data_IF_576993950214
#
_entry.id   IF_576993950214
#
_cell.length_a   1.000
_cell.length_b   1.000
_cell.length_c   1.000
_cell.angle_alpha   90.00
_cell.angle_beta   90.00
_cell.angle_gamma   90.00
#
_symmetry.space_group_name_H-M   'P 1'
#
loop_
_entity.id
_entity.type
_entity.pdbx_description
1 polymer ?
#
# COMPACT_ATOMS: atom_id res chain seq x y z
N UNK A 1 1.30 16.07 -47.78
CA UNK A 1 1.57 15.71 -46.88
C UNK A 1 1.56 16.28 -45.21
N UNK A 2 2.73 17.51 -44.95
CA UNK A 2 2.56 18.26 -44.11
C UNK A 2 1.68 18.71 -43.33
N UNK A 3 0.24 18.86 -43.96
CA UNK A 3 -0.87 19.28 -43.33
C UNK A 3 -1.62 17.96 -42.41
N UNK A 4 -1.39 16.61 -42.76
CA UNK A 4 -2.26 15.92 -42.34
C UNK A 4 -1.48 15.27 -41.30
N UNK A 5 0.41 15.70 -41.22
CA UNK A 5 1.02 15.28 -40.07
C UNK A 5 0.49 16.81 -38.81
N UNK A 6 0.34 17.71 -39.29
CA UNK A 6 0.17 18.70 -38.24
C UNK A 6 -1.25 18.84 -36.97
N UNK A 7 -1.95 18.23 -38.49
CA UNK A 7 -3.31 17.85 -37.33
C UNK A 7 -3.39 16.11 -37.02
N UNK A 8 -2.38 15.36 -37.38
CA UNK A 8 -2.19 14.32 -36.11
C UNK A 8 -1.83 14.85 -34.98
N UNK A 9 -0.27 15.25 -35.24
CA UNK A 9 0.07 15.83 -34.20
C UNK A 9 -0.68 16.68 -32.58
N UNK A 10 -1.79 17.79 -33.55
CA UNK A 10 -2.78 18.66 -33.15
C UNK A 10 -3.20 17.51 -31.80
N UNK A 11 -4.32 16.51 -32.73
CA UNK A 11 -5.24 15.75 -31.84
C UNK A 11 -4.43 14.84 -30.78
N UNK A 12 -3.15 14.32 -31.08
CA UNK A 12 -2.14 13.70 -30.15
C UNK A 12 -2.30 14.20 -29.06
N UNK A 13 -1.62 15.41 -28.76
CA UNK A 13 -1.92 16.98 -27.69
C UNK A 13 -3.00 16.79 -26.93
N UNK A 14 -4.20 17.14 -27.63
CA UNK A 14 -5.32 17.03 -26.94
C UNK A 14 -5.99 15.65 -26.43
N UNK A 15 -5.48 14.46 -26.76
CA UNK A 15 -5.85 13.22 -26.04
C UNK A 15 -5.00 13.05 -25.26
N UNK A 16 -3.48 13.69 -25.09
CA UNK A 16 -2.62 13.55 -24.25
C UNK A 16 -2.88 14.78 -22.85
N UNK A 17 -3.56 15.62 -23.03
CA UNK A 17 -4.09 16.63 -22.09
C UNK A 17 -5.44 16.40 -21.58
N UNK A 18 -6.64 15.98 -22.56
CA UNK A 18 -7.49 15.09 -21.51
C UNK A 18 -6.97 14.06 -21.29
N UNK A 19 -6.29 13.31 -21.08
CA UNK A 19 -5.85 11.92 -20.23
C UNK A 19 -5.24 12.76 -18.83
N UNK A 20 -4.11 12.97 -18.74
CA UNK A 20 -3.94 14.06 -18.05
C UNK A 20 -4.93 14.53 -17.08
N UNK A 21 -5.52 15.63 -17.39
CA UNK A 21 -6.92 16.26 -16.82
C UNK A 21 -7.30 14.73 -16.00
N UNK A 22 -7.45 13.56 -17.09
CA UNK A 22 -8.72 12.71 -16.08
C UNK A 22 -8.30 11.91 -15.04
N UNK A 23 -7.04 11.68 -15.05
CA UNK A 23 -6.07 11.58 -13.73
C UNK A 23 -5.65 11.97 -12.43
N UNK A 24 -5.43 13.78 -12.82
CA UNK A 24 -5.55 14.50 -12.12
C UNK A 24 -6.98 14.44 -11.05
N UNK A 25 -7.92 14.46 -11.95
CA UNK A 25 -9.14 14.85 -11.08
C UNK A 25 -9.80 13.23 -10.52
N UNK A 26 -9.71 12.17 -10.91
CA UNK A 26 -9.67 11.04 -10.19
C UNK A 26 -8.82 11.13 -8.67
N UNK A 27 -7.45 11.17 -9.18
CA UNK A 27 -7.01 11.68 -7.88
C UNK A 27 -7.29 12.17 -6.81
N UNK A 28 -7.81 13.67 -7.37
CA UNK A 28 -8.42 14.49 -6.39
C UNK A 28 -9.32 14.42 -5.74
N UNK A 29 -10.41 13.48 -6.23
CA UNK A 29 -11.63 12.88 -5.46
C UNK A 29 -11.63 11.99 -4.66
N UNK A 30 -10.51 11.28 -4.94
CA UNK A 30 -9.63 9.50 -4.10
C UNK A 30 -9.49 10.28 -2.71
N UNK A 31 -8.39 11.20 -3.09
CA UNK A 31 -8.01 12.15 -1.82
C UNK A 31 -9.08 12.66 -0.98
N UNK A 32 -9.59 13.80 -1.64
CA UNK A 32 -10.57 13.97 -0.85
C UNK A 32 -11.70 13.05 0.04
N UNK A 33 -11.83 12.26 -0.55
CA UNK A 33 -12.94 10.55 0.42
C UNK A 33 -12.17 10.22 1.14
N UNK A 34 -10.67 9.71 0.70
CA UNK A 34 -10.18 9.56 1.69
C UNK A 34 -9.86 10.66 3.12
N UNK A 35 -9.84 11.71 2.77
CA UNK A 35 -9.34 12.60 3.82
C UNK A 35 -10.79 12.65 4.69
N UNK A 36 -11.69 12.93 4.09
CA UNK A 36 -12.92 12.73 5.09
C UNK A 36 -13.46 11.57 5.56
N UNK A 37 -13.22 10.60 5.07
CA UNK A 37 -13.19 9.50 6.09
C UNK A 37 -12.18 9.36 7.20
N UNK A 38 -11.05 9.98 7.20
CA UNK A 38 -9.80 9.82 8.14
C UNK A 38 -10.27 10.65 9.48
N UNK A 39 -10.90 12.18 8.93
CA UNK A 39 -11.09 13.18 9.66
C UNK A 39 -12.48 12.87 10.65
N UNK A 40 -13.76 12.35 9.71
CA UNK A 40 -14.89 12.15 9.91
C UNK A 40 -15.10 11.23 10.64
N UNK A 41 -14.67 9.47 10.68
CA UNK A 41 -15.25 8.62 11.13
C UNK A 41 -13.90 7.73 10.82
N UNK A 42 -12.64 7.73 11.24
CA UNK A 42 -11.42 6.96 11.88
C UNK A 42 -11.96 5.03 12.56
N UNK A 43 -13.47 5.09 12.55
CA UNK A 43 -13.66 4.27 13.16
C UNK A 43 -13.65 3.25 11.91
N UNK A 44 -14.64 3.98 11.40
CA UNK A 44 -14.69 2.81 9.89
C UNK A 44 -13.68 2.30 8.94
N UNK A 45 -12.60 2.95 9.51
CA UNK A 45 -11.30 2.67 9.08
C UNK A 45 -10.57 1.35 10.07
N UNK A 46 -10.67 1.50 10.93
CA UNK A 46 -10.38 0.21 12.27
C UNK A 46 -10.88 -0.59 12.33
N UNK A 47 -12.04 -0.55 11.65
CA UNK A 47 -13.15 -1.94 11.13
C UNK A 47 -13.05 -2.56 9.61
N UNK A 48 -12.56 -1.65 8.94
CA UNK A 48 -11.47 -2.29 7.55
C UNK A 48 -10.55 -2.94 7.94
N UNK A 49 -9.99 -2.74 8.99
CA UNK A 49 -8.34 -2.87 9.25
C UNK A 49 -8.41 -4.39 10.47
N UNK A 50 -9.51 -4.89 11.05
CA UNK A 50 -10.28 -5.83 11.81
C UNK A 50 -9.30 -7.28 11.25
N UNK A 51 -8.59 -7.76 12.36
CA UNK A 51 -8.06 -9.08 11.99
C UNK A 51 -9.40 -10.43 11.85
N UNK A 52 -9.06 -10.81 10.69
CA UNK A 52 -10.20 -12.10 10.53
C UNK A 52 -11.24 -11.69 9.83
N UNK A 53 -11.50 -10.30 9.46
CA UNK A 53 -12.20 -10.00 8.35
C UNK A 53 -12.25 -10.48 6.65
N UNK A 54 -13.16 -11.22 5.64
CA UNK A 54 -12.69 -11.97 4.99
C UNK A 54 -12.00 -10.63 3.44
N UNK A 55 -10.99 -10.51 2.92
CA UNK A 55 -10.58 -10.06 2.17
C UNK A 55 -10.28 -8.83 2.83
N UNK A 56 -10.39 -8.76 4.14
CA UNK A 56 -9.48 -7.82 5.25
C UNK A 56 -7.62 -7.96 5.09
N UNK A 57 -6.99 -6.61 5.03
CA UNK A 57 -5.14 -6.70 5.09
C UNK A 57 -4.38 -7.80 6.04
N UNK A 58 -5.71 -8.37 7.17
CA UNK A 58 -4.69 -9.01 8.46
C UNK A 58 -5.85 -10.13 8.83
N UNK A 59 -6.41 -10.47 7.41
CA UNK A 59 -7.38 -11.85 7.58
C UNK A 59 -6.30 -13.16 7.83
N UNK A 60 -5.04 -12.98 7.69
CA UNK A 60 -4.03 -14.48 8.00
C UNK A 60 -3.34 -13.78 8.64
N UNK A 61 -3.47 -12.83 9.89
CA UNK A 61 -2.12 -12.50 10.45
C UNK A 61 -2.67 -13.33 11.77
N UNK A 62 -1.13 -13.69 12.62
CA UNK A 62 -1.45 -14.71 13.48
C UNK A 62 -1.77 -13.15 14.62
N UNK A 63 -2.05 -14.00 15.61
CA UNK A 63 -3.12 -13.26 17.02
C UNK A 63 -1.58 -12.50 17.81
N UNK A 64 -0.74 -12.55 17.68
CA UNK A 64 0.83 -12.09 17.89
C UNK A 64 0.96 -10.55 17.63
N UNK A 65 0.54 -10.48 16.34
CA UNK A 65 0.49 -9.33 15.19
C UNK A 65 -0.60 -8.69 14.93
N UNK A 66 -1.82 -8.88 15.57
CA UNK A 66 -2.76 -8.28 15.14
C UNK A 66 -3.03 -6.86 15.30
N UNK A 67 -2.52 -6.28 16.99
CA UNK A 67 -2.76 -4.76 16.70
C UNK A 67 -1.86 -4.04 16.02
N UNK A 68 -0.64 -4.89 15.55
CA UNK A 68 0.90 -4.31 14.57
C UNK A 68 0.14 -4.16 12.52
N UNK A 69 -0.85 -5.12 12.80
CA UNK A 69 -0.99 -5.11 11.19
C UNK A 69 -2.09 -4.24 11.65
N UNK A 70 -3.11 -4.16 11.77
CA UNK A 70 -4.68 -3.74 11.88
C UNK A 70 -3.80 -1.87 12.16
N UNK A 71 -3.15 -1.64 12.91
CA UNK A 71 -2.66 -0.12 13.15
C UNK A 71 -1.55 0.25 12.05
N UNK A 72 -0.80 -1.05 11.18
CA UNK A 72 -0.32 -0.70 10.29
C UNK A 72 -1.55 -0.55 8.71
N UNK A 73 -2.22 -1.05 8.91
CA UNK A 73 -3.56 -1.00 8.02
C UNK A 73 -3.85 0.45 8.06
N UNK A 74 -4.12 0.78 9.52
CA UNK A 74 -4.84 2.38 9.56
C UNK A 74 -3.66 3.58 8.94
N UNK A 75 -2.45 3.47 9.52
CA UNK A 75 -1.61 3.92 8.76
C UNK A 75 -1.22 4.17 7.25
N UNK A 76 -1.30 2.89 6.66
CA UNK A 76 -1.66 2.94 5.43
C UNK A 76 -3.04 3.79 4.59
N UNK A 77 -4.12 4.33 5.63
CA UNK A 77 -5.32 4.90 5.04
C UNK A 77 -5.11 5.86 5.30
N UNK A 78 -4.72 6.11 6.75
CA UNK A 78 -4.96 7.68 7.65
C UNK A 78 -3.64 8.45 8.17
N UNK A 79 -2.14 8.06 7.70
CA UNK A 79 -1.00 8.69 7.90
C UNK A 79 -0.90 9.88 8.94
N UNK A 80 -1.71 11.06 8.94
CA UNK A 80 -1.31 11.86 9.39
C UNK A 80 -2.33 12.06 10.88
N UNK A 81 -3.01 10.60 11.15
CA UNK A 81 -4.11 10.48 12.52
C UNK A 81 -3.41 9.41 13.42
N UNK A 82 -2.27 8.58 13.04
CA UNK A 82 -1.24 7.56 13.28
C UNK A 82 -0.02 8.30 13.29
N UNK A 83 0.65 8.81 13.15
CA UNK A 83 1.79 9.43 13.63
C UNK A 83 2.34 8.91 14.94
N UNK A 84 3.67 8.25 14.91
CA UNK A 84 4.39 8.14 16.10
C UNK A 84 4.84 9.37 17.07
N UNK A 85 4.09 9.25 18.37
CA UNK A 85 3.57 10.54 19.70
C UNK A 85 4.70 10.32 20.51
N UNK A 86 5.36 8.89 19.97
CA UNK A 86 6.70 8.76 20.98
C UNK A 86 6.10 7.69 22.00
N UNK A 87 4.96 7.60 22.60
CA UNK A 87 4.34 6.82 23.65
C UNK A 87 3.46 5.31 23.51
N UNK A 88 3.45 5.20 22.24
CA UNK A 88 3.01 3.88 21.95
C UNK A 88 4.01 2.95 21.18
N UNK A 89 4.73 1.87 21.67
CA UNK A 89 5.56 1.22 20.66
C UNK A 89 5.26 0.55 19.42
N UNK A 90 3.69 0.23 19.03
CA UNK A 90 3.52 0.01 17.41
C UNK A 90 3.78 0.44 16.49
N UNK A 91 3.21 2.26 16.91
CA UNK A 91 3.37 3.05 15.70
C UNK A 91 4.62 3.58 16.02
N UNK A 92 5.54 3.66 17.05
CA UNK A 92 6.87 4.08 17.15
C UNK A 92 8.07 3.05 16.55
N UNK A 93 7.59 1.49 16.71
CA UNK A 93 8.30 0.81 15.98
C UNK A 93 9.00 0.85 15.20
N UNK A 94 10.47 0.75 14.79
CA UNK A 94 10.89 0.73 13.26
C UNK A 94 10.35 -0.04 12.30
N UNK A 95 10.68 0.24 11.22
CA UNK A 95 10.50 -0.36 9.84
C UNK A 95 10.99 -1.97 9.58
N UNK A 96 11.81 -2.48 10.86
CA UNK A 96 12.15 -3.82 10.47
C UNK A 96 11.43 -4.43 11.61
N UNK A 97 10.46 -4.22 12.25
CA UNK A 97 10.09 -4.62 13.40
C UNK A 97 8.40 -5.02 13.09
N UNK A 98 7.89 -6.33 12.90
CA UNK A 98 6.83 -6.94 12.83
C UNK A 98 5.87 -6.53 13.56
N UNK A 99 6.18 -6.09 14.75
CA UNK A 99 5.45 -5.61 15.94
C UNK A 99 5.21 -4.21 15.60
N UNK A 100 5.45 -3.59 14.60
CA UNK A 100 5.10 -1.89 14.50
C UNK A 100 4.28 -1.61 13.36
N UNK A 101 3.32 -0.91 13.37
CA UNK A 101 2.54 -0.22 12.29
C UNK A 101 3.18 0.00 11.15
N UNK A 102 4.62 0.30 11.13
CA UNK A 102 5.68 1.04 10.41
C UNK A 102 5.89 -0.26 9.07
N UNK A 103 6.30 -1.40 10.10
CA UNK A 103 6.37 -2.59 8.98
C UNK A 103 5.45 -2.79 8.34
N UNK A 104 4.04 -3.04 8.99
CA UNK A 104 2.86 -3.77 8.06
C UNK A 104 2.53 -2.62 6.91
N UNK A 105 2.57 -1.91 7.21
CA UNK A 105 1.76 0.03 6.74
C UNK A 105 2.99 -0.19 5.11
N UNK A 106 4.93 -0.62 5.01
CA UNK A 106 5.34 -0.59 4.28
C UNK A 106 4.91 -2.08 3.46
N UNK A 107 4.45 -2.84 4.03
CA UNK A 107 4.32 -4.60 3.55
C UNK A 107 2.69 -4.19 2.14
N UNK A 108 2.09 -3.89 3.19
CA UNK A 108 0.62 -3.19 2.17
C UNK A 108 0.93 -2.30 0.98
N UNK A 109 1.35 -1.52 1.08
CA UNK A 109 1.78 -0.55 0.69
C UNK A 109 2.20 -0.97 -1.01
N UNK A 110 3.35 -1.95 -0.68
CA UNK A 110 4.16 -2.69 -1.40
C UNK A 110 3.97 -3.50 -2.11
N UNK A 111 2.64 -4.57 -1.38
CA UNK A 111 2.11 -5.65 -2.51
C UNK A 111 1.38 -4.35 -3.05
N UNK A 112 0.12 -3.68 -2.99
CA UNK A 112 -0.67 -3.11 -3.82
C UNK A 112 0.33 -2.18 -5.06
N UNK A 113 1.64 -1.89 -4.93
CA UNK A 113 2.75 -1.02 -6.21
C UNK A 113 2.65 -2.95 -6.82
N UNK A 114 3.16 -3.60 -6.02
CA UNK A 114 3.61 -5.03 -7.14
C UNK A 114 2.01 -5.64 -7.71
N UNK A 115 1.15 -5.41 -7.03
CA UNK A 115 -0.37 -6.03 -7.80
C UNK A 115 -0.09 -4.80 -9.46
N UNK A 116 -0.06 -3.81 -9.62
CA UNK A 116 -0.05 -2.49 -10.16
C UNK A 116 1.04 -2.76 -10.90
N UNK A 117 2.53 -2.78 -10.59
CA UNK A 117 3.39 -3.47 -11.52
C UNK A 117 3.44 -4.54 -12.27
N UNK A 118 3.09 -5.31 -11.93
CA UNK A 118 3.03 -6.90 -12.61
C UNK A 118 1.31 -6.73 -13.38
N UNK A 119 0.44 -6.16 -13.15
CA UNK A 119 -0.63 -5.73 -13.93
C UNK A 119 -1.56 -6.93 -13.49
N UNK A 120 -1.53 -7.59 -12.74
CA UNK A 120 -2.03 -8.96 -12.21
C UNK A 120 -2.07 -9.20 -10.44
N UNK A 121 -2.98 -9.52 -10.19
CA UNK A 121 -3.03 -9.89 -8.49
C UNK A 121 -2.14 -11.18 -8.01
N UNK A 122 -1.77 -11.10 -6.61
CA UNK A 122 -0.73 -11.92 -6.42
C UNK A 122 -1.21 -13.52 -6.82
N UNK A 123 -2.59 -13.64 -6.70
CA UNK A 123 -2.85 -15.25 -7.68
C UNK A 123 -2.96 -15.59 -8.79
N UNK A 124 -2.64 -14.83 -9.51
CA UNK A 124 -2.43 -14.68 -11.16
C UNK A 124 -1.45 -14.96 -12.02
N UNK A 125 -0.07 -14.51 -10.79
CA UNK A 125 1.41 -14.54 -11.13
C UNK A 125 1.83 -15.62 -10.57
N UNK A 126 3.32 -15.99 -10.92
CA UNK A 126 4.30 -16.62 -10.01
C UNK A 126 4.58 -16.35 -8.98
N UNK A 127 4.40 -16.87 -7.49
CA UNK A 127 4.92 -16.69 -6.53
C UNK A 127 6.05 -16.41 -6.50
N UNK A 128 6.77 -17.16 -6.65
CA UNK A 128 7.95 -16.54 -6.94
C UNK A 128 8.42 -14.89 -7.41
N UNK A 129 8.14 -14.68 -8.68
CA UNK A 129 7.92 -13.51 -9.15
C UNK A 129 7.29 -12.33 -8.12
N UNK A 130 6.26 -12.77 -8.00
CA UNK A 130 5.44 -11.52 -7.08
C UNK A 130 5.92 -11.43 -5.57
N UNK A 131 6.75 -12.34 -4.82
CA UNK A 131 7.87 -12.63 -3.42
C UNK A 131 8.73 -11.52 -4.43
N UNK A 132 9.18 -11.97 -5.07
CA UNK A 132 10.69 -10.97 -5.51
C UNK A 132 10.17 -9.27 -5.83
N UNK A 133 9.40 -9.18 -6.15
CA UNK A 133 8.62 -7.78 -6.42
C UNK A 133 8.25 -7.60 -4.96
N UNK A 134 7.36 -8.34 -3.84
CA UNK A 134 8.03 -7.40 -2.67
C UNK A 134 8.83 -6.97 -1.94
N UNK A 135 10.09 -8.33 -1.93
CA UNK A 135 11.15 -8.03 -1.56
C UNK A 135 11.54 -7.07 -1.22
N UNK A 136 11.70 -6.33 -3.02
CA UNK A 136 12.66 -5.63 -3.49
C UNK A 136 11.82 -4.36 -3.40
N UNK A 137 10.66 -3.91 -3.44
CA UNK A 137 9.74 -3.02 -3.10
C UNK A 137 9.54 -2.40 -1.50
N UNK A 138 9.48 -3.98 -0.68
CA UNK A 138 10.15 -3.35 0.88
C UNK A 138 10.98 -2.70 1.54
N UNK A 139 12.20 -3.58 0.14
CA UNK A 139 13.93 -3.10 0.72
C UNK A 139 13.74 -1.72 0.27
N UNK A 140 12.88 -1.17 -0.70
CA UNK A 140 13.20 0.34 -0.91
C UNK A 140 12.50 1.23 -0.11
N UNK A 141 11.21 0.88 0.59
CA UNK A 141 11.02 1.87 1.43
C UNK A 141 11.57 1.59 2.88
N UNK A 142 12.19 0.11 3.22
CA UNK A 142 12.92 -0.16 4.37
C UNK A 142 14.12 -0.58 4.33
N UNK A 143 15.55 0.38 3.67
CA UNK A 143 16.55 -0.05 3.57
C UNK A 143 17.09 -1.09 4.72
N UNK A 144 16.94 -0.62 5.94
CA UNK A 144 17.42 -1.70 6.78
C UNK A 144 17.23 -2.73 7.11
N UNK A 145 15.83 -3.11 6.68
CA UNK A 145 15.13 -4.75 6.43
C UNK A 145 16.40 -5.54 5.56
N UNK A 146 16.88 -4.62 4.76
CA UNK A 146 17.63 -5.73 3.23
C UNK A 146 18.43 -6.71 3.97
N UNK A 147 18.33 -7.76 3.11
CA UNK A 147 19.38 -8.67 3.93
C UNK A 147 19.26 -9.62 5.05
N UNK A 148 17.99 -9.22 5.58
CA UNK A 148 17.44 -9.92 6.86
C UNK A 148 15.98 -11.18 6.57
N UNK A 149 16.22 -11.64 7.37
CA UNK A 149 14.80 -13.16 7.19
C UNK A 149 13.86 -12.81 7.56
N UNK A 150 13.34 -11.72 7.32
CA UNK A 150 12.03 -11.03 7.48
C UNK A 150 10.49 -11.79 6.98
N UNK A 151 11.39 -11.88 5.52
CA UNK A 151 10.77 -12.78 4.48
C UNK A 151 9.95 -13.81 5.00
N UNK A 152 10.80 -14.89 5.26
CA UNK A 152 10.89 -16.51 5.81
C UNK A 152 10.43 -16.49 6.96
N UNK A 153 10.74 -15.52 8.02
CA UNK A 153 9.72 -15.44 9.66
C UNK A 153 7.88 -14.87 9.42
N UNK A 154 7.81 -14.43 8.06
CA UNK A 154 6.73 -13.66 7.83
C UNK A 154 5.71 -15.07 7.26
N UNK A 155 6.35 -16.28 6.51
CA UNK A 155 6.40 -17.35 5.58
C UNK A 155 5.47 -18.64 6.40
N UNK A 156 6.65 -18.27 7.41
CA UNK A 156 6.44 -19.96 8.71
C UNK A 156 5.54 -19.37 9.09
N UNK A 157 4.96 -18.55 9.49
CA UNK A 157 3.75 -17.86 10.39
C UNK A 157 2.07 -17.87 9.56
N UNK A 158 1.97 -18.24 8.19
CA UNK A 158 0.69 -18.48 7.61
C UNK A 158 0.68 -19.68 7.91
N UNK A 159 1.20 -21.23 8.01
CA UNK A 159 0.62 -22.49 8.72
C UNK A 159 0.20 -22.27 10.17
#
# INVERSE_FOLDING_TARGET
>A
MKRRRALAALVAIAIAIVVTVGLMTRRAESEMLQATTCETDLRVVFEMCERGRTNGPCEHVSEAFEEACQAGCVAGVCPEQTRCTGGDPVWCASCTEMRGALFWSNLFSTAAWCDGELGVGYAEVDPEVWDACLKEAVGRQCPEIRGTDWFARMRERKE
#
